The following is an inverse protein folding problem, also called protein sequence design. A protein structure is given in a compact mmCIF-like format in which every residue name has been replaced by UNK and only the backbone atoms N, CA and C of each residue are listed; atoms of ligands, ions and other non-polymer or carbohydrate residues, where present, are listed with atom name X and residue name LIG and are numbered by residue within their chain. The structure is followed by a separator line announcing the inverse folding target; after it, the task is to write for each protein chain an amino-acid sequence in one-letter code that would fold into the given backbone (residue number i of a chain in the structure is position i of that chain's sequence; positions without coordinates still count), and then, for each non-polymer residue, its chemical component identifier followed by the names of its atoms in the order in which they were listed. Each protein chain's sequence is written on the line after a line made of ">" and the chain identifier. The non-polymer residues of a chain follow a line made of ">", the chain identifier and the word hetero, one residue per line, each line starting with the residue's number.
data_IF_158124775974
#
_entry.id   IF_158124775974
#
_cell.length_a   1.000
_cell.length_b   1.000
_cell.length_c   1.000
_cell.angle_alpha   90.00
_cell.angle_beta   90.00
_cell.angle_gamma   90.00
#
_symmetry.space_group_name_H-M   'P 1'
#
loop_
_entity.id
_entity.type
_entity.pdbx_description
1 polymer ?
#
# COMPACT_ATOMS: atom_id res chain seq x y z
N UNK A 1 10.10 5.87 -11.35
CA UNK A 1 10.12 4.84 -9.95
C UNK A 1 9.88 5.32 -8.74
N UNK A 2 8.46 5.21 -8.28
CA UNK A 2 8.51 5.46 -6.85
C UNK A 2 9.02 4.65 -5.78
N UNK A 3 9.21 3.61 -6.38
CA UNK A 3 10.07 2.73 -5.41
C UNK A 3 11.72 3.27 -5.23
N UNK A 4 11.58 4.64 -4.50
CA UNK A 4 13.21 4.75 -4.40
C UNK A 4 13.92 4.69 -5.56
N UNK A 5 13.82 6.18 -6.18
CA UNK A 5 14.84 6.13 -6.62
C UNK A 5 15.96 6.09 -6.07
N UNK A 6 17.01 5.29 -6.18
CA UNK A 6 18.12 4.86 -5.18
C UNK A 6 18.97 5.90 -5.40
N UNK A 7 19.04 6.75 -6.62
CA UNK A 7 20.13 8.05 -6.45
C UNK A 7 20.21 9.05 -5.90
N UNK A 8 18.39 9.28 -5.91
CA UNK A 8 17.78 10.64 -5.11
C UNK A 8 17.97 10.31 -4.31
N UNK A 9 17.33 9.14 -3.31
CA UNK A 9 17.41 8.60 -1.84
C UNK A 9 18.73 9.08 -1.23
N UNK A 10 20.05 8.15 -2.33
CA UNK A 10 21.50 8.96 -1.45
C UNK A 10 21.85 10.23 -1.26
N UNK A 11 21.12 11.15 -2.48
CA UNK A 11 21.35 12.50 -1.98
C UNK A 11 20.26 13.24 -1.11
N UNK A 12 19.66 12.37 -0.49
CA UNK A 12 18.79 12.62 0.96
C UNK A 12 17.30 13.23 0.92
N UNK A 13 16.45 12.89 -0.87
CA UNK A 13 15.76 13.94 -1.05
C UNK A 13 14.25 12.92 -0.24
N UNK A 14 14.94 12.98 0.93
CA UNK A 14 13.92 12.01 1.65
C UNK A 14 12.88 13.04 1.92
N UNK A 15 12.65 13.98 2.22
CA UNK A 15 11.41 14.92 2.41
C UNK A 15 10.54 15.02 1.34
N UNK A 16 11.22 14.84 0.21
CA UNK A 16 10.66 15.23 -1.14
C UNK A 16 9.46 14.03 -1.27
N UNK A 17 9.33 12.57 -0.51
CA UNK A 17 8.67 11.63 -0.31
C UNK A 17 6.99 11.77 0.51
N UNK A 18 6.97 13.18 1.54
CA UNK A 18 6.24 13.37 2.43
C UNK A 18 4.83 13.59 1.64
N UNK A 19 4.07 12.90 2.27
CA UNK A 19 2.61 12.81 1.45
C UNK A 19 2.08 14.16 2.26
N UNK A 20 1.42 14.76 1.41
CA UNK A 20 0.73 16.04 1.53
C UNK A 20 -0.73 15.79 1.20
N UNK A 21 -1.45 15.80 2.14
CA UNK A 21 -3.60 15.47 2.08
C UNK A 21 -3.79 16.77 1.09
N UNK A 22 -3.60 17.88 0.76
CA UNK A 22 -4.05 18.68 0.07
C UNK A 22 -2.79 19.33 -0.97
N UNK A 23 -3.47 19.55 -2.47
CA UNK A 23 -2.70 19.92 -3.51
C UNK A 23 -2.14 18.78 -3.95
N UNK A 24 -1.15 19.34 -4.89
CA UNK A 24 -0.54 18.84 -6.23
C UNK A 24 0.66 17.51 -5.38
N UNK A 25 0.67 16.42 -5.89
CA UNK A 25 1.52 15.78 -4.77
C UNK A 25 3.04 15.89 -6.13
N UNK A 26 4.08 15.92 -5.34
CA UNK A 26 5.41 16.43 -6.06
C UNK A 26 6.17 15.16 -7.04
N UNK A 27 5.51 14.21 -6.47
CA UNK A 27 5.82 12.36 -7.25
C UNK A 27 4.62 11.29 -7.67
N UNK A 28 4.45 11.26 -8.29
CA UNK A 28 3.73 10.35 -8.85
C UNK A 28 3.79 8.77 -9.48
N UNK A 29 3.49 7.88 -9.44
CA UNK A 29 3.62 7.05 -9.65
C UNK A 29 3.41 6.60 -11.10
N UNK A 30 4.49 6.39 -11.89
CA UNK A 30 4.32 6.26 -13.43
C UNK A 30 4.66 4.78 -14.16
N UNK A 31 5.23 4.04 -13.36
CA UNK A 31 5.84 2.46 -13.91
C UNK A 31 5.85 1.22 -12.76
N UNK A 32 5.59 0.47 -13.53
CA UNK A 32 6.00 -0.49 -12.54
C UNK A 32 7.43 -0.91 -12.39
N UNK A 33 7.65 -1.62 -11.23
CA UNK A 33 9.22 -1.97 -10.85
C UNK A 33 9.76 -3.57 -11.77
N UNK A 34 10.53 -2.45 -12.87
CA UNK A 34 10.87 -3.62 -14.08
C UNK A 34 11.62 -5.04 -13.76
N UNK A 35 12.43 -5.04 -12.96
CA UNK A 35 13.21 -6.17 -11.97
C UNK A 35 12.14 -6.83 -11.25
N UNK A 36 11.16 -7.03 -10.55
CA UNK A 36 10.09 -7.71 -9.81
C UNK A 36 9.04 -8.39 -11.35
N UNK A 37 8.79 -7.24 -12.21
CA UNK A 37 7.45 -7.54 -12.81
C UNK A 37 7.65 -7.33 -14.44
N UNK A 38 8.64 -7.60 -15.09
CA UNK A 38 8.88 -7.51 -16.60
C UNK A 38 8.65 -9.02 -17.12
N UNK A 39 9.02 -10.28 -16.25
CA UNK A 39 9.22 -11.47 -16.83
C UNK A 39 7.61 -12.10 -16.69
N UNK A 40 7.26 -11.46 -15.41
CA UNK A 40 5.92 -11.72 -15.59
C UNK A 40 4.74 -11.41 -16.68
N UNK A 41 5.03 -9.88 -16.83
CA UNK A 41 4.35 -9.01 -18.14
C UNK A 41 4.81 -9.78 -19.30
N UNK A 42 5.70 -10.23 -19.48
CA UNK A 42 6.32 -10.96 -20.68
C UNK A 42 5.72 -11.56 -21.17
N UNK A 43 5.84 -13.19 -20.11
CA UNK A 43 5.07 -14.03 -20.03
C UNK A 43 3.22 -13.92 -20.35
N UNK A 44 2.83 -13.13 -19.57
CA UNK A 44 1.16 -12.89 -19.94
C UNK A 44 0.99 -12.33 -20.74
N UNK A 45 2.27 -11.71 -21.58
CA UNK A 45 1.76 -11.10 -23.22
C UNK A 45 1.48 -11.64 -24.25
N UNK A 46 2.08 -12.85 -23.65
CA UNK A 46 1.80 -14.42 -25.38
C UNK A 46 0.61 -14.75 -25.13
N UNK A 47 -0.46 -14.51 -24.22
CA UNK A 47 -1.89 -15.00 -24.30
C UNK A 47 -2.57 -14.05 -23.93
N UNK A 48 -2.25 -12.50 -23.27
CA UNK A 48 -3.37 -11.52 -22.98
C UNK A 48 -2.60 -10.44 -23.54
N UNK A 49 -3.72 -9.29 -23.94
CA UNK A 49 -3.02 -8.11 -23.53
C UNK A 49 -3.18 -7.72 -22.04
N UNK A 50 -1.76 -7.53 -21.80
CA UNK A 50 -1.24 -7.11 -20.44
C UNK A 50 -1.33 -5.34 -19.90
N UNK A 51 -2.35 -4.50 -19.56
CA UNK A 51 -2.79 -3.52 -18.38
C UNK A 51 -2.11 -3.44 -17.48
N UNK A 52 -1.05 -2.88 -16.88
CA UNK A 52 -0.45 -2.20 -16.11
C UNK A 52 -1.26 -1.11 -15.16
N UNK A 53 -1.41 -1.32 -14.00
CA UNK A 53 -2.48 -0.57 -13.21
C UNK A 53 -1.08 -0.14 -12.08
N UNK A 54 -0.56 1.16 -12.36
CA UNK A 54 0.41 1.37 -11.04
C UNK A 54 -0.42 2.53 -9.97
N UNK A 55 -0.06 2.45 -9.11
CA UNK A 55 -0.30 3.50 -7.63
C UNK A 55 0.79 4.23 -6.65
N UNK A 56 0.26 5.04 -6.09
CA UNK A 56 1.09 5.66 -5.52
C UNK A 56 0.46 5.20 -4.09
N UNK A 57 1.41 4.41 -3.73
CA UNK A 57 1.64 3.25 -2.47
C UNK A 57 1.67 4.44 -1.16
N UNK A 58 1.80 5.67 -1.05
CA UNK A 58 2.08 6.17 0.40
C UNK A 58 0.53 6.85 0.22
N UNK A 59 -0.52 7.32 -0.61
CA UNK A 59 -2.20 7.46 -0.17
C UNK A 59 -2.63 6.42 -0.10
N UNK A 60 -3.95 7.00 0.62
CA UNK A 60 -4.89 5.94 0.78
C UNK A 60 -5.31 5.08 -0.07
N UNK A 61 -5.23 4.07 -0.10
CA UNK A 61 -5.79 2.86 -0.86
C UNK A 61 -7.00 3.06 -1.37
N UNK A 62 -8.16 3.42 -0.90
CA UNK A 62 -9.25 3.70 -1.11
C UNK A 62 -9.30 4.90 -2.52
N UNK A 63 -8.81 5.78 -2.18
CA UNK A 63 -8.51 6.47 -3.53
C UNK A 63 -7.99 6.12 -4.95
N UNK A 64 -6.69 5.16 -4.70
CA UNK A 64 -6.11 4.12 -5.30
C UNK A 64 -7.56 2.95 -6.03
N UNK A 65 -8.29 2.57 -5.10
CA UNK A 65 -9.47 1.94 -5.39
C UNK A 65 -10.51 2.58 -6.45
N UNK A 66 -10.66 3.59 -6.19
CA UNK A 66 -11.15 4.52 -6.39
C UNK A 66 -10.96 4.84 -8.18
N UNK A 67 -9.99 4.87 -8.80
CA UNK A 67 -8.94 4.91 -9.70
C UNK A 67 -9.21 3.62 -10.34
N UNK A 68 -8.92 2.40 -9.73
CA UNK A 68 -8.87 1.02 -10.12
C UNK A 68 -10.47 0.46 -10.71
N UNK A 69 -11.72 1.43 -9.95
CA UNK A 69 -13.06 1.33 -10.58
C UNK A 69 -13.51 1.91 -11.64
N UNK A 70 -12.55 3.35 -12.27
CA UNK A 70 -12.71 3.66 -13.15
C UNK A 70 -12.54 2.96 -14.10
N UNK A 71 -10.94 2.31 -14.45
CA UNK A 71 -10.51 1.56 -15.00
C UNK A 71 -11.22 0.21 -15.22
N UNK A 72 -11.59 -0.72 -14.36
CA UNK A 72 -12.68 -1.38 -14.53
C UNK A 72 -13.76 -1.45 -15.12
N UNK A 73 -14.63 -0.10 -15.20
CA UNK A 73 -15.43 -0.04 -15.24
C UNK A 73 -15.97 0.14 -16.87
N UNK A 74 -14.34 1.25 -17.40
CA UNK A 74 -14.17 1.17 -18.40
C UNK A 74 -13.70 -0.22 -19.18
N UNK A 75 -12.48 -0.82 -18.72
CA UNK A 75 -12.71 -2.93 -19.27
C UNK A 75 -13.84 -3.14 -19.97
N UNK A 76 -15.03 -3.37 -18.80
CA UNK A 76 -16.34 -3.89 -18.77
C UNK A 76 -17.41 -3.49 -20.10
N UNK A 77 -17.08 -2.20 -20.40
CA UNK A 77 -17.61 -2.44 -21.90
C UNK A 77 -17.62 -2.65 -23.32
N UNK A 78 -15.91 -3.32 -23.21
CA UNK A 78 -15.12 -4.10 -24.01
C UNK A 78 -15.86 -5.36 -24.14
N UNK A 79 -16.56 -6.17 -23.24
CA UNK A 79 -17.31 -6.99 -23.15
C UNK A 79 -16.13 -8.23 -22.98
N UNK A 80 -15.53 -7.90 -23.27
CA UNK A 80 -13.92 -8.79 -22.93
C UNK A 80 -13.45 -10.03 -21.59
N UNK A 81 -13.06 -10.85 -21.73
CA UNK A 81 -12.45 -11.53 -20.21
C UNK A 81 -11.71 -10.66 -19.63
N UNK A 82 -12.08 -10.17 -18.49
CA UNK A 82 -11.07 -9.81 -17.99
C UNK A 82 -9.96 -10.68 -16.60
N UNK A 83 -8.81 -10.32 -16.88
CA UNK A 83 -8.14 -11.05 -15.43
C UNK A 83 -7.66 -9.94 -14.56
N UNK A 84 -7.57 -10.10 -13.52
CA UNK A 84 -6.63 -9.23 -12.60
C UNK A 84 -5.51 -9.89 -11.69
N UNK A 85 -4.25 -9.71 -11.99
CA UNK A 85 -3.67 -10.34 -10.98
C UNK A 85 -2.88 -9.48 -9.92
N UNK A 86 -3.19 -9.52 -8.78
CA UNK A 86 -2.90 -8.13 -7.84
C UNK A 86 -1.29 -9.06 -7.05
N UNK A 87 -0.13 -8.59 -6.77
CA UNK A 87 0.84 -9.05 -6.00
C UNK A 87 0.50 -7.71 -4.58
N UNK A 88 1.15 -8.52 -3.44
CA UNK A 88 1.52 -8.09 -2.48
C UNK A 88 0.70 -6.86 -1.95
N UNK A 89 0.55 -5.46 -1.86
CA UNK A 89 0.03 -4.14 -1.24
C UNK A 89 -0.87 -4.17 -2.67
N UNK A 90 -1.00 -4.75 -3.66
CA UNK A 90 -2.03 -4.55 -5.04
C UNK A 90 -3.39 -5.58 -4.50
N UNK A 91 -3.12 -6.49 -3.75
CA UNK A 91 -3.98 -7.84 -3.65
C UNK A 91 -5.15 -6.42 -2.50
N UNK A 92 -4.21 -5.82 -1.63
CA UNK A 92 -5.09 -4.74 -0.37
C UNK A 92 -5.86 -3.85 -1.35
N UNK A 93 -5.33 -3.46 -2.18
CA UNK A 93 -6.33 -2.35 -2.97
C UNK A 93 -7.21 -2.83 -3.57
N UNK A 94 -7.15 -4.07 -4.27
CA UNK A 94 -8.62 -4.97 -4.54
C UNK A 94 -8.73 -5.52 -3.84
N UNK A 95 -8.83 -5.62 -2.50
CA UNK A 95 -9.23 -5.78 -1.41
C UNK A 95 -10.35 -4.37 -1.08
N UNK A 96 -10.34 -3.19 -1.18
CA UNK A 96 -10.52 -1.84 -1.16
C UNK A 96 -11.42 -1.63 -2.11
N UNK A 97 -11.23 -2.08 -3.22
CA UNK A 97 -12.21 -1.99 -4.53
C UNK A 97 -13.41 -2.58 -4.63
N UNK A 98 -12.81 -4.00 -3.70
CA UNK A 98 -14.09 -4.57 -4.14
C UNK A 98 -15.51 -3.92 -2.72
N UNK A 99 -14.89 -3.82 -1.52
CA UNK A 99 -15.62 -3.26 -0.28
C UNK A 99 -16.09 -1.85 -0.53
N UNK A 100 -15.64 -0.94 -1.43
CA UNK A 100 -16.12 0.89 -1.49
C UNK A 100 -16.70 0.42 -3.18
N UNK A 101 -16.22 -0.39 -4.06
CA UNK A 101 -17.01 -0.68 -5.29
C UNK A 101 -17.99 -1.73 -5.36
N UNK A 102 -18.53 -1.98 -4.81
CA UNK A 102 -19.74 -3.55 -4.30
C UNK A 102 -20.38 -3.60 -5.95
N UNK A 103 -20.72 -2.66 -6.85
CA UNK A 103 -21.54 -2.94 -7.83
C UNK A 103 -20.82 -3.03 -9.16
N UNK A 104 -19.79 -2.26 -9.13
CA UNK A 104 -18.54 -2.74 -10.13
C UNK A 104 -18.07 -3.67 -10.19
N UNK A 105 -17.75 -4.57 -8.63
CA UNK A 105 -16.86 -5.21 -8.50
C UNK A 105 -18.09 -6.63 -8.74
N UNK A 106 -19.55 -6.85 -8.59
CA UNK A 106 -20.20 -7.89 -9.13
C UNK A 106 -20.69 -7.81 -10.53
N UNK A 107 -20.24 -6.97 -11.40
CA UNK A 107 -20.54 -7.00 -12.96
C UNK A 107 -19.40 -7.26 -13.48
N UNK A 108 -18.29 -7.22 -12.39
CA UNK A 108 -16.86 -7.88 -12.87
C UNK A 108 -16.94 -9.48 -12.76
N UNK A 109 -17.44 -9.98 -11.58
CA UNK A 109 -17.57 -11.28 -11.16
C UNK A 109 -18.51 -11.81 -11.82
N UNK A 110 -19.57 -11.04 -12.32
CA UNK A 110 -20.75 -12.11 -12.95
C UNK A 110 -19.78 -12.09 -14.71
N UNK A 111 -18.63 -11.19 -15.44
CA UNK A 111 -18.23 -11.14 -17.21
C UNK A 111 -17.81 -12.51 -16.89
N UNK A 112 -18.12 -12.96 -18.33
CA UNK A 112 -17.18 -14.09 -19.15
C UNK A 112 -15.96 -14.45 -18.56
N UNK A 113 -15.34 -15.74 -18.09
CA UNK A 113 -14.16 -16.00 -17.82
C UNK A 113 -13.31 -14.79 -16.95
N UNK A 114 -13.75 -13.84 -16.32
CA UNK A 114 -13.32 -13.21 -15.03
C UNK A 114 -12.41 -14.61 -13.95
N UNK A 115 -11.17 -14.03 -13.75
CA UNK A 115 -10.34 -14.57 -12.87
C UNK A 115 -9.33 -13.35 -12.09
N UNK A 116 -9.60 -13.83 -10.69
CA UNK A 116 -8.59 -12.52 -9.72
C UNK A 116 -7.47 -13.87 -9.18
N UNK A 117 -5.97 -13.47 -9.30
CA UNK A 117 -4.99 -14.11 -8.76
C UNK A 117 -4.64 -12.98 -8.02
N UNK A 118 -4.39 -13.71 -6.36
CA UNK A 118 -3.73 -12.84 -5.00
C UNK A 118 -2.38 -13.44 -4.85
N UNK A 119 -1.07 -12.74 -5.05
CA UNK A 119 0.41 -13.52 -5.08
C UNK A 119 0.57 -12.75 -3.81
N UNK A 120 0.79 -13.01 -2.78
CA UNK A 120 1.68 -13.12 -1.38
C UNK A 120 0.92 -11.55 -0.82
N UNK A 121 -0.89 -11.71 -1.11
CA UNK A 121 -1.52 -10.46 -0.66
C UNK A 121 -1.71 -10.61 0.28
N UNK A 122 -1.30 -9.20 1.55
CA UNK A 122 -1.76 -9.45 2.94
C UNK A 122 -3.19 -8.88 2.96
N UNK A 123 -4.52 -10.04 2.41
CA UNK A 123 -5.59 -9.25 3.03
C UNK A 123 -6.32 -8.95 3.87
N UNK A 124 -5.52 -9.49 5.08
CA UNK A 124 -6.24 -9.37 6.41
C UNK A 124 -5.16 -8.67 7.30
N UNK A 125 -4.28 -7.66 6.83
CA UNK A 125 -3.22 -6.82 6.87
C UNK A 125 -1.90 -7.92 7.47
N UNK A 126 -0.97 -7.04 8.04
CA UNK A 126 0.53 -7.59 7.64
C UNK A 126 1.16 -7.10 9.09
N UNK A 127 1.77 -7.66 10.01
CA UNK A 127 2.12 -7.25 11.17
C UNK A 127 3.68 -7.05 11.60
N UNK A 128 4.12 -7.42 9.56
CA UNK A 128 5.68 -6.88 9.49
C UNK A 128 5.29 -5.31 9.24
N UNK A 129 4.14 -4.73 9.46
CA UNK A 129 4.03 -3.31 9.65
C UNK A 129 4.45 -2.47 10.29
N UNK A 130 3.84 -2.98 11.63
CA UNK A 130 4.59 -2.68 13.04
C UNK A 130 6.21 -3.05 13.55
N UNK A 131 6.49 -3.88 12.96
CA UNK A 131 8.04 -3.79 12.41
C UNK A 131 9.04 -3.12 12.33
N UNK A 132 8.05 -2.42 10.82
CA UNK A 132 8.95 -1.35 9.33
C UNK A 132 8.85 -0.17 10.14
N UNK A 133 7.71 -0.13 11.20
CA UNK A 133 7.32 1.51 11.69
C UNK A 133 8.14 1.81 12.70
N UNK A 134 8.99 0.75 13.73
CA UNK A 134 9.94 0.76 14.48
C UNK A 134 11.40 -0.06 14.42
N UNK A 135 11.35 -0.10 12.85
CA UNK A 135 12.79 0.20 12.47
C UNK A 135 13.54 -1.30 12.46
N UNK A 136 12.50 -2.54 13.24
CA UNK A 136 12.73 -4.06 13.14
C UNK A 136 13.08 -4.39 11.96
N UNK A 137 12.46 -3.72 10.88
CA UNK A 137 12.51 -4.82 9.55
C UNK A 137 13.63 -4.38 9.00
N UNK A 138 14.54 -5.33 8.67
CA UNK A 138 15.83 -5.17 8.00
C UNK A 138 16.13 -4.59 6.35
N UNK A 139 14.90 -4.16 5.76
CA UNK A 139 14.58 -3.33 4.41
C UNK A 139 15.21 -2.29 4.84
N UNK A 140 14.15 -1.97 5.99
CA UNK A 140 14.13 -0.07 6.22
C UNK A 140 15.97 0.26 6.81
N UNK A 141 16.16 -0.77 8.18
CA UNK A 141 17.58 -0.89 8.34
C UNK A 141 18.46 -0.95 7.51
N UNK A 142 18.43 -1.25 6.16
CA UNK A 142 19.44 -1.06 5.04
C UNK A 142 19.04 0.04 4.34
N UNK A 143 17.79 0.62 4.25
CA UNK A 143 17.37 1.50 3.52
C UNK A 143 18.17 3.01 4.59
N UNK A 144 18.17 2.70 5.86
CA UNK A 144 18.93 3.79 6.65
C UNK A 144 20.35 4.11 6.29
N UNK A 145 20.87 3.07 6.32
CA UNK A 145 21.90 2.65 6.20
C UNK A 145 22.95 3.09 5.13
N UNK A 146 21.96 3.35 3.58
CA UNK A 146 22.43 3.87 2.34
C UNK A 146 21.98 5.66 2.23
N UNK A 147 20.97 5.86 2.75
CA UNK A 147 21.04 7.25 3.25
C UNK A 147 22.13 8.09 3.60
N UNK A 148 22.68 8.80 3.14
CA UNK A 148 24.19 9.74 3.38
C UNK A 148 23.64 10.73 4.65
N UNK A 149 22.12 11.10 4.43
CA UNK A 149 22.29 12.77 5.23
C UNK A 149 20.64 12.30 6.07
N UNK A 150 20.09 11.30 6.10
CA UNK A 150 19.04 10.82 7.04
C UNK A 150 19.40 9.46 7.54
N UNK A 151 19.27 9.28 8.98
CA UNK A 151 19.47 8.25 9.52
C UNK A 151 17.45 7.56 9.63
N UNK A 152 17.81 6.21 10.03
CA UNK A 152 16.43 5.33 10.14
C UNK A 152 15.36 5.83 10.51
N UNK A 153 15.33 6.77 12.01
CA UNK A 153 14.50 7.18 12.48
C UNK A 153 13.77 8.60 11.45
N UNK A 154 14.78 9.48 11.11
CA UNK A 154 14.54 10.57 9.39
C UNK A 154 13.45 9.63 8.93
N UNK A 155 14.10 8.79 8.36
CA UNK A 155 12.99 7.59 7.12
C UNK A 155 11.63 7.78 7.80
N UNK A 156 11.61 6.79 9.17
CA UNK A 156 10.67 6.53 9.56
C UNK A 156 9.64 7.25 9.90
N UNK A 157 9.91 8.37 10.07
CA UNK A 157 9.72 9.75 10.21
C UNK A 157 8.45 10.29 9.17
N UNK A 158 8.82 10.11 8.05
CA UNK A 158 7.59 10.15 6.22
C UNK A 158 7.26 8.69 6.50
N UNK A 159 7.71 7.98 6.70
CA UNK A 159 7.13 6.36 6.44
C UNK A 159 5.55 5.94 7.70
N UNK A 160 5.89 6.94 8.52
CA UNK A 160 4.91 6.22 9.43
C UNK A 160 3.47 7.65 9.14
N UNK A 161 3.35 8.76 8.34
CA UNK A 161 2.32 9.33 8.10
C UNK A 161 2.12 8.91 6.78
N UNK A 162 2.58 7.85 6.12
CA UNK A 162 1.68 7.27 4.68
C UNK A 162 0.56 6.13 5.09
N UNK A 163 -0.46 7.21 4.83
CA UNK A 163 -1.93 6.28 5.04
C UNK A 163 -1.57 4.88 3.89
N UNK A 164 -1.42 4.87 3.10
CA UNK A 164 -1.66 3.43 2.24
C UNK A 164 -0.44 2.53 2.62
N UNK A 165 0.82 2.93 3.85
CA UNK A 165 1.74 1.85 4.30
C UNK A 165 0.17 1.39 5.79
N UNK A 166 0.03 2.68 6.69
CA UNK A 166 -1.09 2.11 7.34
C UNK A 166 -2.69 1.16 7.27
N UNK A 167 -2.86 1.17 5.80
CA UNK A 167 -3.64 0.08 5.38
C UNK A 167 -3.28 -1.23 5.02
N UNK A 168 -2.04 -1.23 5.64
CA UNK A 168 -1.35 -2.60 5.47
C UNK A 168 -1.45 -3.30 7.35
N UNK A 169 -1.68 -2.48 7.84
CA UNK A 169 -1.86 -2.88 9.72
C UNK A 169 -3.23 -3.66 9.69
N UNK A 170 -3.06 -4.81 10.41
CA UNK A 170 -3.54 -6.12 10.83
C UNK A 170 -4.30 -5.47 11.06
N UNK A 171 -6.19 -6.19 10.36
CA UNK A 171 -6.80 -5.49 11.00
C UNK A 171 -7.69 -6.38 12.24
N UNK A 172 -8.44 -5.50 12.78
CA UNK A 172 -8.65 -6.18 14.76
C UNK A 172 -9.29 -6.77 14.97
N UNK A 173 -10.24 -8.23 14.13
CA UNK A 173 -10.74 -8.94 14.30
C UNK A 173 -11.62 -8.90 16.07
N UNK A 174 -10.26 -9.33 16.37
CA UNK A 174 -10.32 -9.81 18.39
C UNK A 174 -9.96 -8.72 18.98
N UNK A 175 -10.20 -7.34 18.67
CA UNK A 175 -9.88 -6.55 19.78
C UNK A 175 -8.65 -5.98 20.72
N UNK A 176 -7.50 -7.03 20.42
CA UNK A 176 -6.38 -7.07 21.20
C UNK A 176 -5.22 -5.97 20.62
N UNK A 177 -5.51 -5.36 18.86
CA UNK A 177 -4.64 -4.68 18.25
C UNK A 177 -5.60 -3.52 17.47
N UNK A 178 -5.68 -2.27 18.90
CA UNK A 178 -6.43 -1.20 18.34
C UNK A 178 -5.48 0.09 17.67
N UNK A 179 -4.98 0.00 16.36
CA UNK A 179 -3.76 0.58 15.86
C UNK A 179 -4.50 2.01 15.39
N UNK A 180 -5.79 1.87 15.84
CA UNK A 180 -6.77 3.60 15.97
C UNK A 180 -6.91 4.08 17.47
N UNK A 181 -5.84 3.15 17.64
CA UNK A 181 -5.50 4.06 19.45
C UNK A 181 -4.48 4.31 19.83
N UNK A 182 -3.96 6.31 20.21
CA UNK A 182 -2.45 6.36 20.79
C UNK A 182 -1.83 5.87 21.30
N UNK A 183 -2.75 5.04 22.71
CA UNK A 183 -2.11 4.62 23.96
C UNK A 183 -1.51 3.02 22.93
N UNK A 184 -2.14 2.87 22.16
CA UNK A 184 -1.64 0.99 21.79
C UNK A 184 -0.10 1.66 20.78
N UNK A 185 -0.02 2.75 19.45
CA UNK A 185 0.95 2.97 19.60
C UNK A 185 2.28 3.52 20.29
N UNK A 186 1.66 4.17 21.98
CA UNK A 186 2.81 4.41 22.80
C UNK A 186 3.09 3.13 23.29
N UNK A 187 2.12 2.08 23.89
CA UNK A 187 2.95 0.82 24.49
C UNK A 187 3.85 0.19 23.23
N UNK A 188 3.62 -0.08 21.88
CA UNK A 188 4.11 -1.07 21.13
C UNK A 188 5.18 -0.01 20.56
N UNK A 189 5.93 1.80 21.15
CA UNK A 189 6.88 2.06 20.80
C UNK A 189 7.60 1.87 22.13
N UNK A 190 7.49 2.11 23.80
CA UNK A 190 8.01 1.55 25.03
C UNK A 190 8.21 0.10 24.33
N UNK A 191 7.46 -0.87 23.84
CA UNK A 191 7.86 -2.34 24.21
C UNK A 191 9.00 -2.15 22.75
N UNK A 192 9.05 -1.28 21.84
CA UNK A 192 10.48 -1.46 20.91
C UNK A 192 12.03 -0.91 21.85
N UNK A 193 12.61 -0.39 23.35
CA UNK A 193 12.96 0.36 23.79
C UNK A 193 13.86 0.93 23.11
N UNK A 194 12.79 1.92 22.74
CA UNK A 194 13.51 3.44 21.99
C UNK A 194 12.33 4.19 22.05
N UNK A 195 12.04 5.17 23.23
CA UNK A 195 10.86 5.94 22.85
C UNK A 195 10.88 7.09 22.06
N UNK A 196 12.40 7.17 21.22
CA UNK A 196 12.46 8.23 20.01
C UNK A 196 11.77 7.89 19.00
N UNK A 197 10.81 6.61 18.58
CA UNK A 197 10.70 5.99 17.63
C UNK A 197 9.42 6.90 17.30
N UNK A 198 9.06 7.72 15.99
CA UNK A 198 8.17 8.09 14.99
C UNK A 198 6.80 7.54 15.52
N UNK A 199 5.73 7.88 15.68
CA UNK A 199 4.41 7.32 15.35
C UNK A 199 3.76 8.06 14.66
N UNK A 200 2.62 7.26 14.33
CA UNK A 200 1.51 7.80 12.97
C UNK A 200 1.35 9.34 13.78
N UNK A 201 0.66 10.22 12.74
CA UNK A 201 -0.05 11.50 13.42
C UNK A 201 -1.63 10.88 13.25
N UNK A 202 -2.31 11.48 14.28
CA UNK A 202 -3.46 11.16 14.49
C UNK A 202 -4.84 11.11 13.58
N UNK A 203 -4.22 11.88 12.58
CA UNK A 203 -5.39 11.94 11.45
C UNK A 203 -5.14 10.80 10.37
N UNK A 204 -4.29 9.89 10.25
CA UNK A 204 -4.36 8.44 9.65
C UNK A 204 -4.55 7.19 10.21
N UNK A 205 -4.42 7.59 11.60
CA UNK A 205 -4.65 6.21 11.74
C UNK A 205 -6.22 6.37 12.78
N UNK A 206 -6.75 7.18 12.78
CA UNK A 206 -8.45 7.36 12.80
C UNK A 206 -8.77 7.36 11.62
N UNK A 207 -8.38 7.38 10.53
CA UNK A 207 -8.49 6.99 9.28
C UNK A 207 -8.62 5.35 8.56
N UNK A 208 -8.17 4.65 9.73
CA UNK A 208 -8.26 3.34 9.48
C UNK A 208 -9.21 2.30 9.26
N UNK A 209 -9.82 1.83 8.33
CA UNK A 209 -10.65 1.23 8.17
C UNK A 209 -11.31 0.31 9.19
N UNK A 210 -11.94 0.52 10.08
CA UNK A 210 -12.73 -0.30 10.92
C UNK A 210 -13.64 -1.55 10.54
N UNK A 211 -12.94 -2.57 10.09
CA UNK A 211 -13.64 -2.84 9.24
C UNK A 211 -14.77 -4.28 10.31
N UNK A 212 -15.75 -3.69 10.73
CA UNK A 212 -17.01 -4.33 11.82
C UNK A 212 -17.30 -5.25 10.88
N UNK A 213 -16.58 -6.87 11.44
CA UNK A 213 -17.77 -7.80 11.13
C UNK A 213 -19.34 -8.36 10.84
N UNK A 214 -19.59 -7.66 10.46
CA UNK A 214 -21.49 -8.20 10.77
C UNK A 214 -21.49 -9.42 10.86
N UNK A 215 -21.62 -9.89 11.93
CA UNK A 215 -22.07 -11.05 12.58
C UNK A 215 -23.49 -11.69 11.63
#
# INVERSE_FOLDING_TARGET
>A
MLWINYFRFLKGDLSKLRYKDSGKQPIQADSLIATSYEALGKNLEKSYEVLTFQFDWRIPLKASAARLNEKVSELLKYNQPIKIVAHSMGGVLVRDFILYHPQTWQSLNKSIGFKAVFLGSPLGGSYRIPYVLFGKDSLIRLLGKIDIRNNTKDLLSVFCDFPGILNLLPINKNGNHDFSSRSFWEKLRAASGDSSWPIPSKKYWMSLPCIKTRS
#
